data_IF_432124316965
#
_entry.id   IF_432124316965
#
_cell.length_a   1.000
_cell.length_b   1.000
_cell.length_c   1.000
_cell.angle_alpha   90.00
_cell.angle_beta   90.00
_cell.angle_gamma   90.00
#
_symmetry.space_group_name_H-M   'P 1'
#
loop_
_entity.id
_entity.type
_entity.pdbx_description
1 polymer ?
#
# COMPACT_ATOMS: atom_id res chain seq x y z
N UNK A 1 -24.98 -34.32 -5.10
CA UNK A 1 -24.32 -33.21 -4.40
C UNK A 1 -23.97 -32.40 -5.30
N UNK A 2 -23.67 -32.39 -6.78
CA UNK A 2 -23.66 -31.10 -7.65
C UNK A 2 -25.17 -30.20 -7.90
N UNK A 3 -25.91 -31.00 -7.73
CA UNK A 3 -27.39 -30.24 -7.86
C UNK A 3 -27.86 -29.18 -6.59
N UNK A 4 -26.81 -29.72 -5.14
CA UNK A 4 -26.74 -29.18 -3.78
C UNK A 4 -25.87 -27.95 -4.03
N UNK A 5 -24.59 -28.24 -4.26
CA UNK A 5 -23.48 -27.11 -4.36
C UNK A 5 -23.68 -25.91 -5.45
N UNK A 6 -24.75 -26.07 -6.78
CA UNK A 6 -25.15 -25.61 -7.48
C UNK A 6 -26.03 -24.03 -7.13
N UNK A 7 -27.20 -23.86 -6.22
CA UNK A 7 -27.46 -22.71 -5.91
C UNK A 7 -26.43 -21.76 -4.66
N UNK A 8 -25.77 -22.69 -4.31
CA UNK A 8 -24.53 -22.11 -3.20
C UNK A 8 -23.27 -20.77 -3.88
N UNK A 9 -23.17 -22.01 -5.18
CA UNK A 9 -21.87 -21.01 -6.09
C UNK A 9 -22.60 -20.10 -6.82
N UNK A 10 -24.09 -19.84 -6.81
CA UNK A 10 -24.87 -18.60 -7.90
C UNK A 10 -24.86 -17.86 -6.67
N UNK A 11 -25.27 -17.91 -5.27
CA UNK A 11 -25.07 -16.71 -4.42
C UNK A 11 -23.47 -16.29 -4.55
N UNK A 12 -22.59 -17.31 -3.70
CA UNK A 12 -21.36 -16.75 -4.30
C UNK A 12 -20.54 -16.00 -5.04
N UNK A 13 -21.67 -16.12 -6.30
CA UNK A 13 -20.92 -14.88 -7.56
C UNK A 13 -21.57 -13.88 -7.22
N UNK A 14 -22.98 -14.13 -7.37
CA UNK A 14 -23.58 -12.55 -6.32
C UNK A 14 -23.05 -11.67 -5.36
N UNK A 15 -22.68 -12.49 -4.29
CA UNK A 15 -21.59 -12.01 -3.32
C UNK A 15 -20.55 -10.93 -3.84
N UNK A 16 -19.99 -12.18 -4.82
CA UNK A 16 -18.47 -11.99 -5.34
C UNK A 16 -18.85 -10.52 -6.30
N UNK A 17 -19.46 -10.42 -6.75
CA UNK A 17 -19.63 -9.62 -7.98
C UNK A 17 -20.01 -8.49 -7.46
N UNK A 18 -21.09 -8.32 -6.07
CA UNK A 18 -21.29 -7.15 -5.21
C UNK A 18 -19.98 -6.63 -4.54
N UNK A 19 -19.40 -7.90 -3.73
CA UNK A 19 -18.26 -7.26 -3.04
C UNK A 19 -17.17 -6.81 -3.51
N UNK A 20 -16.91 -6.95 -5.08
CA UNK A 20 -15.91 -6.15 -6.12
C UNK A 20 -16.52 -4.79 -6.26
N UNK A 21 -17.46 -4.51 -6.62
CA UNK A 21 -17.95 -3.48 -7.29
C UNK A 21 -18.08 -2.47 -5.60
N UNK A 22 -18.67 -3.14 -4.25
CA UNK A 22 -18.48 -1.79 -3.68
C UNK A 22 -16.62 -1.80 -3.34
N UNK A 23 -16.02 -3.29 -3.53
CA UNK A 23 -14.73 -2.11 -2.95
C UNK A 23 -13.66 -1.53 -3.79
N UNK A 24 -14.38 -1.57 -5.57
CA UNK A 24 -13.93 -1.22 -6.34
C UNK A 24 -13.51 0.24 -6.54
N UNK A 25 -15.12 1.13 -6.26
CA UNK A 25 -16.13 2.20 -6.85
C UNK A 25 -16.77 2.65 -5.42
N UNK A 26 -17.48 1.90 -4.69
CA UNK A 26 -18.66 2.64 -3.39
C UNK A 26 -17.89 2.85 -2.22
N UNK A 27 -16.85 2.07 -2.02
CA UNK A 27 -16.03 2.10 -0.39
C UNK A 27 -15.04 3.49 -0.86
N UNK A 28 -13.93 3.34 -2.17
CA UNK A 28 -13.14 4.45 -2.15
C UNK A 28 -14.01 5.96 -1.90
N UNK A 29 -15.19 5.99 -3.10
CA UNK A 29 -15.85 7.11 -3.01
C UNK A 29 -16.47 7.47 -1.15
N UNK A 30 -16.46 6.75 -0.65
CA UNK A 30 -17.26 7.18 0.73
C UNK A 30 -16.24 7.02 1.70
N UNK A 31 -14.84 6.83 1.31
CA UNK A 31 -13.56 7.03 2.57
C UNK A 31 -12.66 8.48 2.48
N UNK A 32 -13.24 9.04 0.71
CA UNK A 32 -12.89 9.97 0.70
C UNK A 32 -13.68 11.40 1.46
N UNK A 33 -14.92 11.01 1.43
CA UNK A 33 -15.43 11.96 2.14
C UNK A 33 -15.36 12.02 3.99
N UNK A 34 -15.16 10.31 4.31
CA UNK A 34 -15.10 10.30 5.77
C UNK A 34 -13.41 11.28 5.82
N UNK A 35 -12.66 10.99 4.82
CA UNK A 35 -11.27 11.70 5.32
C UNK A 35 -11.41 12.88 5.49
N UNK A 36 -11.83 13.43 4.26
CA UNK A 36 -12.30 14.80 4.50
C UNK A 36 -12.81 15.37 5.57
N UNK A 37 -13.87 14.60 6.06
CA UNK A 37 -14.72 15.11 7.50
C UNK A 37 -13.67 15.18 8.19
N UNK A 38 -12.65 14.08 8.44
CA UNK A 38 -11.75 13.86 9.41
C UNK A 38 -10.82 15.21 9.12
N UNK A 39 -10.14 15.28 8.30
CA UNK A 39 -9.52 16.33 7.80
C UNK A 39 -9.82 17.96 8.69
N UNK A 40 -11.49 18.12 8.03
CA UNK A 40 -11.96 19.01 8.93
C UNK A 40 -12.30 19.22 10.99
N UNK A 41 -12.58 18.24 11.33
CA UNK A 41 -13.17 18.53 12.01
C UNK A 41 -11.73 17.37 12.84
N UNK A 42 -11.18 16.65 13.11
CA UNK A 42 -10.08 16.37 14.10
C UNK A 42 -8.38 16.72 13.82
N UNK A 43 -8.54 18.13 12.73
CA UNK A 43 -7.37 18.74 12.38
C UNK A 43 -6.01 18.20 12.77
N UNK A 44 -5.29 18.88 13.72
CA UNK A 44 -4.14 17.99 14.45
C UNK A 44 -3.66 17.01 14.60
N UNK A 45 -4.77 16.34 14.92
CA UNK A 45 -3.93 14.75 15.26
C UNK A 45 -4.19 13.97 14.08
N UNK A 46 -4.18 14.24 12.72
CA UNK A 46 -4.03 13.80 11.67
C UNK A 46 -2.75 13.90 11.45
N UNK A 47 -1.56 15.02 11.51
CA UNK A 47 -0.47 15.44 10.67
C UNK A 47 0.49 14.71 10.81
N UNK A 48 0.61 13.27 9.66
CA UNK A 48 1.64 12.93 9.82
C UNK A 48 2.57 13.12 9.88
N UNK A 49 3.65 12.48 10.54
CA UNK A 49 4.98 13.15 10.98
C UNK A 49 5.68 11.73 9.62
N UNK A 50 5.90 11.76 8.56
CA UNK A 50 6.49 10.92 7.68
C UNK A 50 7.86 10.75 7.91
N UNK A 51 8.52 9.40 7.98
CA UNK A 51 9.63 8.96 8.63
C UNK A 51 10.78 8.67 7.51
N UNK A 52 11.65 9.26 7.63
CA UNK A 52 12.87 8.39 6.50
C UNK A 52 12.28 8.44 5.24
N UNK A 53 11.97 9.65 4.47
CA UNK A 53 11.36 9.75 3.37
C UNK A 53 13.10 10.05 2.04
N UNK A 54 12.77 8.74 1.42
CA UNK A 54 13.70 8.71 0.39
C UNK A 54 12.78 9.08 -0.89
N UNK A 55 13.23 10.02 -1.96
CA UNK A 55 12.45 9.91 -3.33
C UNK A 55 13.17 10.58 -4.00
N UNK A 56 13.17 10.27 -5.71
CA UNK A 56 13.68 10.61 -6.41
C UNK A 56 13.42 11.90 -6.81
N UNK A 57 13.11 12.98 -7.61
CA UNK A 57 12.74 13.85 -8.08
C UNK A 57 12.97 14.19 -9.33
N UNK A 58 14.23 13.71 -9.74
CA UNK A 58 14.15 14.02 -11.49
C UNK A 58 15.43 12.59 -11.92
N UNK A 59 15.59 12.42 -12.97
CA UNK A 59 16.58 11.51 -13.57
C UNK A 59 17.71 11.38 -12.44
N UNK A 60 18.56 10.87 -11.91
CA UNK A 60 19.65 10.83 -11.23
C UNK A 60 19.30 11.77 -9.74
N UNK A 61 18.78 12.33 -9.55
CA UNK A 61 18.41 13.58 -8.07
C UNK A 61 17.25 12.91 -7.19
N UNK A 62 18.26 12.51 -6.24
CA UNK A 62 17.45 11.85 -4.86
C UNK A 62 17.26 12.86 -4.12
N UNK A 63 15.91 13.22 -2.68
CA UNK A 63 16.52 13.63 -1.73
C UNK A 63 16.34 12.76 -0.56
N UNK A 64 16.43 13.24 0.53
CA UNK A 64 16.23 12.57 2.06
C UNK A 64 16.33 13.43 2.62
N UNK A 65 15.09 13.16 3.83
CA UNK A 65 14.53 13.56 5.17
C UNK A 65 14.17 12.47 6.23
N UNK A 66 14.82 13.11 7.38
CA UNK A 66 14.41 11.92 8.15
C UNK A 66 13.31 12.05 8.83
N UNK A 67 12.73 13.44 8.40
CA UNK A 67 11.34 13.72 8.96
C UNK A 67 10.45 15.03 8.41
N UNK A 68 9.30 14.57 7.85
CA UNK A 68 8.43 16.20 7.68
C UNK A 68 7.14 16.35 8.34
N UNK A 69 8.03 17.81 8.61
CA UNK A 69 6.23 18.39 9.66
C UNK A 69 5.50 18.56 8.94
N UNK A 70 3.83 18.32 8.50
CA UNK A 70 2.74 18.79 7.63
C UNK A 70 2.49 20.38 8.85
N UNK A 71 2.80 20.02 9.71
CA UNK A 71 1.83 21.50 10.95
C UNK A 71 2.85 22.42 10.85
N UNK A 72 3.65 22.11 10.40
CA UNK A 72 5.05 23.75 10.14
C UNK A 72 5.70 23.66 9.02
N UNK A 73 5.37 22.39 8.03
CA UNK A 73 5.87 22.67 6.63
C UNK A 73 7.68 22.78 6.94
N UNK A 74 8.14 21.85 7.89
CA UNK A 74 9.57 21.79 8.25
C UNK A 74 9.84 20.26 7.80
N UNK A 75 10.73 20.10 7.02
CA UNK A 75 11.90 18.63 6.87
C UNK A 75 13.14 18.57 7.72
N UNK A 76 13.31 17.68 8.05
CA UNK A 76 14.49 17.72 9.31
C UNK A 76 15.40 16.82 8.49
N UNK A 77 17.17 17.09 8.42
CA UNK A 77 17.65 16.51 8.07
C UNK A 77 17.79 16.08 6.95
N UNK A 78 17.74 16.48 6.14
CA UNK A 78 17.67 17.26 4.81
C UNK A 78 18.91 17.07 3.96
N UNK A 79 18.85 16.06 2.77
CA UNK A 79 19.66 15.99 1.48
C UNK A 79 19.10 15.73 0.32
N UNK A 80 20.04 16.45 -0.43
CA UNK A 80 20.02 16.07 -1.90
C UNK A 80 20.89 15.79 -2.68
N UNK A 81 20.96 14.38 -2.90
CA UNK A 81 22.09 13.84 -3.98
C UNK A 81 21.54 13.78 -5.68
N UNK A 82 22.53 14.13 -6.46
CA UNK A 82 23.09 14.10 -7.69
C UNK A 82 23.84 13.09 -8.18
N UNK A 83 23.49 12.08 -9.24
CA UNK A 83 24.51 11.39 -9.79
C UNK A 83 24.37 11.17 -11.02
N UNK A 84 25.75 10.81 -11.32
CA UNK A 84 25.46 10.74 -12.76
C UNK A 84 25.98 9.27 -13.38
N UNK A 85 24.50 8.35 -13.97
CA UNK A 85 24.61 6.60 -13.61
C UNK A 85 25.08 6.77 -12.29
N UNK A 86 25.91 5.60 -11.85
CA UNK A 86 26.33 5.05 -10.76
C UNK A 86 27.53 5.45 -9.74
N UNK A 87 27.09 6.95 -9.72
CA UNK A 87 28.30 8.05 -9.59
C UNK A 87 28.23 9.43 -8.80
N UNK A 88 27.69 9.31 -7.78
CA UNK A 88 27.93 10.23 -6.72
C UNK A 88 28.06 11.67 -7.40
N UNK A 89 28.04 12.94 -7.79
CA UNK A 89 28.42 14.29 -8.48
C UNK A 89 28.75 15.32 -7.32
N UNK A 90 27.50 15.24 -7.04
CA UNK A 90 27.56 16.32 -5.80
C UNK A 90 26.56 15.84 -4.67
N UNK A 91 26.43 16.27 -3.59
CA UNK A 91 25.64 16.06 -2.04
C UNK A 91 25.54 17.37 -1.28
N UNK A 92 24.15 17.71 -1.55
CA UNK A 92 23.67 19.23 -0.19
C UNK A 92 23.11 18.34 0.73
N UNK A 93 23.53 18.80 1.60
CA UNK A 93 22.66 18.20 3.10
C UNK A 93 22.69 19.62 3.77
N UNK A 94 21.60 19.50 4.77
CA UNK A 94 20.90 20.58 5.74
C UNK A 94 20.13 19.73 6.66
N UNK A 95 20.35 20.41 8.09
CA UNK A 95 19.80 20.04 9.88
C UNK A 95 18.22 20.71 9.18
N UNK A 96 18.22 21.47 8.29
CA UNK A 96 16.13 21.70 8.30
C UNK A 96 16.02 22.58 6.61
N UNK A 97 14.66 21.92 6.42
CA UNK A 97 14.22 22.47 4.45
C UNK A 97 12.72 22.93 5.45
N UNK A 98 12.34 24.61 4.99
CA UNK A 98 11.25 25.16 5.36
C UNK A 98 10.29 25.63 4.18
N UNK A 99 9.51 25.55 4.17
CA UNK A 99 8.09 25.91 2.91
C UNK A 99 8.08 27.63 3.18
N UNK A 100 8.26 28.32 2.58
CA UNK A 100 7.81 29.50 2.20
C UNK A 100 6.70 29.69 1.19
N UNK A 101 5.49 29.77 1.45
CA UNK A 101 4.15 29.55 1.11
C UNK A 101 4.00 31.14 0.21
N UNK A 102 4.30 32.45 0.75
CA UNK A 102 4.43 33.59 0.17
C UNK A 102 4.61 33.08 -1.34
N UNK A 103 6.16 33.25 -1.19
CA UNK A 103 7.46 33.14 -2.19
C UNK A 103 7.03 31.25 -3.41
N UNK A 104 6.42 30.73 -2.56
CA UNK A 104 6.18 29.19 -3.13
C UNK A 104 7.71 28.57 -3.61
N UNK A 105 8.52 28.55 -2.35
CA UNK A 105 9.84 28.21 -2.60
C UNK A 105 10.06 27.46 -1.11
N UNK A 106 11.31 26.81 -1.54
CA UNK A 106 11.95 26.02 -0.59
C UNK A 106 13.25 26.64 0.20
N UNK A 107 13.42 27.20 1.23
CA UNK A 107 14.49 28.02 2.16
C UNK A 107 15.46 26.41 3.18
N UNK A 108 16.26 26.40 2.55
CA UNK A 108 17.54 25.24 3.17
C UNK A 108 18.76 26.09 4.09
N UNK A 109 18.08 25.62 4.90
CA UNK A 109 18.96 26.42 6.23
C UNK A 109 20.04 25.65 7.00
N UNK A 110 21.47 26.29 7.02
CA UNK A 110 22.40 26.06 7.41
C UNK A 110 23.34 24.43 6.38
N UNK A 111 23.14 25.25 5.14
CA UNK A 111 23.80 23.94 3.73
C UNK A 111 24.76 23.90 3.62
N UNK A 112 25.41 22.56 3.64
CA UNK A 112 26.48 22.30 2.88
C UNK A 112 26.52 21.73 2.25
N UNK A 113 27.61 21.82 0.92
CA UNK A 113 27.89 21.33 -0.56
C UNK A 113 28.91 20.99 -1.01
N UNK A 114 28.85 19.64 -0.69
CA UNK A 114 30.05 18.64 -1.37
C UNK A 114 29.90 18.77 -3.23
N UNK A 115 31.26 18.96 -3.79
CA UNK A 115 31.15 18.82 -4.37
C UNK A 115 31.92 18.11 -5.36
N UNK A 116 31.87 16.73 -6.05
CA UNK A 116 33.01 15.31 -6.29
C UNK A 116 33.59 15.73 -7.89
N UNK A 117 34.52 15.54 -7.67
CA UNK A 117 35.37 16.03 -9.33
C UNK A 117 36.70 14.92 -9.59
N UNK A 118 36.40 13.46 -9.47
CA UNK A 118 37.17 12.34 -9.50
C UNK A 118 37.62 12.76 -8.38
N UNK A 119 38.70 12.61 -7.99
CA UNK A 119 39.44 12.63 -6.47
C UNK A 119 39.26 13.84 -5.99
N UNK A 120 39.33 14.89 -6.23
CA UNK A 120 38.71 16.16 -5.60
C UNK A 120 37.51 16.43 -5.23
N UNK A 121 37.42 17.10 -3.83
CA UNK A 121 36.08 17.12 -3.02
C UNK A 121 36.51 18.35 -2.27
N UNK A 122 35.39 19.27 -3.05
CA UNK A 122 35.21 20.63 -2.63
C UNK A 122 34.09 20.64 -1.73
N UNK A 123 33.80 21.46 -0.78
CA UNK A 123 32.79 22.11 0.34
C UNK A 123 32.30 23.11 0.51
N UNK A 124 31.08 23.95 0.12
CA UNK A 124 30.46 25.08 0.21
C UNK A 124 29.83 25.27 1.44
N UNK A 125 29.26 25.75 1.83
CA UNK A 125 29.08 26.02 3.27
C UNK A 125 28.26 27.41 2.93
N UNK A 126 26.69 27.82 3.38
CA UNK A 126 25.94 28.76 4.03
C UNK A 126 24.71 28.90 4.91
N UNK A 127 24.57 29.75 5.28
CA UNK A 127 23.53 29.82 6.31
C UNK A 127 21.75 29.69 5.54
N UNK A 128 21.72 30.51 4.68
CA UNK A 128 20.24 30.27 4.26
C UNK A 128 20.69 29.76 2.44
N UNK A 129 19.83 29.16 1.34
CA UNK A 129 19.56 28.81 0.67
C UNK A 129 18.06 29.27 0.17
N UNK A 130 17.45 30.08 -0.89
CA UNK A 130 15.86 30.14 -1.14
C UNK A 130 16.47 28.89 -2.64
N UNK A 131 15.33 28.45 -3.24
CA UNK A 131 15.54 27.66 -4.06
C UNK A 131 13.62 26.93 -4.25
N UNK A 132 14.22 27.01 -5.85
CA UNK A 132 12.25 26.22 -6.45
C UNK A 132 13.23 24.69 -6.47
N UNK A 133 12.46 23.49 -6.02
CA UNK A 133 12.47 22.32 -6.30
C UNK A 133 11.08 21.78 -6.62
N UNK A 134 11.49 20.63 -7.71
CA UNK A 134 9.96 19.52 -8.55
C UNK A 134 8.92 19.14 -7.53
N UNK A 135 8.93 19.52 -6.03
CA UNK A 135 8.44 18.56 -5.10
C UNK A 135 7.73 19.60 -4.37
N UNK A 136 6.08 19.71 -3.77
CA UNK A 136 5.59 20.35 -3.11
C UNK A 136 5.04 20.22 -1.04
N UNK A 137 5.05 20.74 -0.60
CA UNK A 137 4.57 20.39 0.53
C UNK A 137 3.07 19.13 0.79
N UNK A 138 2.43 19.39 -0.31
CA UNK A 138 1.37 18.85 -0.25
C UNK A 138 1.44 16.65 -0.34
N UNK A 139 3.08 16.87 -1.18
CA UNK A 139 2.87 15.57 -1.62
C UNK A 139 3.33 14.87 -0.01
N UNK A 140 4.07 15.31 1.12
CA UNK A 140 4.40 14.97 2.11
C UNK A 140 3.65 14.60 3.33
N UNK A 141 2.10 15.77 3.23
CA UNK A 141 0.96 15.78 4.03
C UNK A 141 0.15 14.69 3.57
N UNK A 142 0.64 13.51 2.59
CA UNK A 142 -0.96 12.75 2.19
C UNK A 142 -0.12 11.42 3.28
N UNK A 143 -1.09 10.90 3.91
CA UNK A 143 -0.76 9.48 4.75
C UNK A 143 -1.09 8.14 3.36
N UNK A 144 0.35 7.59 2.83
CA UNK A 144 -0.01 6.76 1.34
C UNK A 144 -1.32 5.56 2.03
N UNK A 145 -1.70 5.39 3.35
CA UNK A 145 -2.95 4.75 3.71
C UNK A 145 -3.94 5.21 3.40
N UNK A 146 -4.11 6.65 3.97
CA UNK A 146 -5.03 6.99 2.88
C UNK A 146 -5.42 7.44 2.10
N UNK A 147 -4.44 7.48 0.98
CA UNK A 147 -4.91 7.98 -0.49
C UNK A 147 -4.85 6.35 -1.04
N UNK A 148 -4.30 5.33 -0.21
CA UNK A 148 -4.97 4.03 -0.80
C UNK A 148 -6.31 3.49 -0.85
N UNK A 149 -6.95 4.09 0.32
CA UNK A 149 -8.32 3.73 0.67
C UNK A 149 -9.57 4.56 -0.12
N UNK A 150 -8.85 6.11 -0.47
CA UNK A 150 -10.22 6.72 -1.38
C UNK A 150 -9.60 6.12 -3.15
N UNK A 151 -8.74 5.53 -3.62
CA UNK A 151 -8.47 5.54 -4.92
C UNK A 151 -9.09 3.97 -5.00
N UNK A 152 -10.41 4.51 -6.12
CA UNK A 152 -10.92 3.35 -7.04
C UNK A 152 -9.92 2.74 -8.08
N UNK A 153 -10.32 1.89 -8.70
CA UNK A 153 -9.73 0.58 -8.80
C UNK A 153 -9.42 1.02 -10.41
N UNK A 154 -9.92 1.89 -10.90
CA UNK A 154 -9.24 2.53 -11.98
C UNK A 154 -8.11 3.72 -12.19
N UNK A 155 -8.43 4.21 -10.77
CA UNK A 155 -7.37 5.70 -10.25
C UNK A 155 -6.09 4.87 -9.38
N UNK A 156 -6.58 3.41 -8.69
CA UNK A 156 -5.34 2.74 -8.03
C UNK A 156 -4.47 2.43 -9.01
N UNK A 157 -4.95 2.06 -10.56
CA UNK A 157 -3.74 1.67 -11.82
C UNK A 157 -2.89 2.91 -12.14
N UNK A 158 -4.10 3.81 -12.95
CA UNK A 158 -3.22 5.20 -12.61
C UNK A 158 -1.99 5.74 -11.88
N UNK A 159 -2.75 5.78 -10.52
CA UNK A 159 -1.22 5.82 -9.45
C UNK A 159 -0.40 5.15 -8.99
N UNK A 160 -0.49 4.13 -9.35
CA UNK A 160 0.70 3.06 -10.01
C UNK A 160 1.58 3.36 -10.58
N UNK A 161 1.25 3.46 -11.82
CA UNK A 161 2.21 3.14 -12.97
C UNK A 161 2.48 4.75 -12.48
N UNK A 162 2.10 6.00 -12.17
CA UNK A 162 3.00 7.42 -12.40
C UNK A 162 3.93 7.32 -10.76
N UNK A 163 3.40 6.14 -9.80
CA UNK A 163 4.90 5.54 -8.89
C UNK A 163 5.38 4.94 -9.07
N UNK A 164 5.66 3.99 -10.14
CA UNK A 164 6.82 3.33 -10.65
C UNK A 164 7.37 4.23 -11.32
N UNK A 165 7.04 4.94 -12.27
CA UNK A 165 7.80 6.28 -13.01
C UNK A 165 8.84 6.77 -12.00
N UNK A 166 7.95 7.15 -10.95
CA UNK A 166 8.86 8.13 -9.55
C UNK A 166 10.00 7.26 -9.10
N UNK A 167 10.11 6.30 -9.10
CA UNK A 167 10.54 5.27 -8.57
C UNK A 167 10.23 4.76 -6.66
N UNK A 168 9.43 5.39 -6.46
CA UNK A 168 8.33 5.40 -5.25
C UNK A 168 8.70 4.03 -4.30
N UNK A 169 9.23 4.07 -3.22
CA UNK A 169 8.95 2.38 -2.50
C UNK A 169 8.07 2.04 -1.92
N UNK A 170 6.66 3.18 -1.96
CA UNK A 170 5.38 2.50 -1.56
C UNK A 170 4.82 2.03 -2.56
N UNK A 171 5.42 1.72 -4.06
CA UNK A 171 4.50 1.09 -5.09
C UNK A 171 4.26 -0.16 -4.55
N UNK A 172 4.74 -1.19 -4.11
CA UNK A 172 4.35 -2.56 -3.38
C UNK A 172 2.92 -2.37 -2.81
N UNK A 173 3.27 -1.95 -1.85
CA UNK A 173 1.47 -1.91 -0.89
C UNK A 173 0.26 -1.23 -1.89
N UNK A 174 0.22 -0.28 -3.15
CA UNK A 174 -0.87 -0.46 -3.52
C UNK A 174 -1.23 -1.29 -4.58
N UNK A 175 0.27 -1.66 -4.95
CA UNK A 175 -0.20 -3.29 -5.96
C UNK A 175 -0.67 -4.07 -5.22
N UNK A 176 -0.36 -4.41 -4.01
CA UNK A 176 -0.96 -5.41 -2.65
C UNK A 176 -2.39 -5.19 -2.55
N UNK A 177 -2.88 -3.43 -2.79
CA UNK A 177 -4.28 -3.30 -2.52
C UNK A 177 -5.30 -3.51 -3.40
N UNK A 178 -4.13 -3.32 -4.86
CA UNK A 178 -5.19 -3.33 -6.43
C UNK A 178 -5.94 -4.80 -6.69
N UNK A 179 -4.68 -5.84 -6.52
CA UNK A 179 -4.85 -7.35 -6.39
C UNK A 179 -5.42 -7.66 -5.73
N UNK A 180 -6.08 -7.55 -4.44
CA UNK A 180 -6.63 -8.15 -3.22
C UNK A 180 -8.13 -7.57 -3.47
N UNK A 181 -8.51 -6.35 -3.91
CA UNK A 181 -9.84 -5.95 -4.85
C UNK A 181 -10.12 -7.39 -5.84
N UNK A 182 -9.83 -8.00 -6.39
CA UNK A 182 -10.07 -9.35 -7.23
C UNK A 182 -9.77 -10.57 -6.70
N UNK A 183 -8.91 -10.81 -5.41
CA UNK A 183 -8.47 -11.97 -4.91
C UNK A 183 -9.41 -12.15 -3.92
N UNK A 184 -10.27 -11.25 -3.34
CA UNK A 184 -11.27 -10.80 -2.03
C UNK A 184 -12.37 -11.91 -3.07
N UNK A 185 -12.79 -11.55 -4.07
CA UNK A 185 -13.50 -11.99 -4.89
C UNK A 185 -13.70 -13.77 -5.06
N UNK A 186 -12.66 -13.85 -5.74
CA UNK A 186 -11.90 -14.97 -5.37
C UNK A 186 -12.43 -16.29 -4.97
N UNK A 187 -11.44 -15.35 -3.16
CA UNK A 187 -12.38 -16.14 -1.92
C UNK A 187 -12.97 -16.12 -1.40
N UNK A 188 -14.37 -15.33 -1.88
CA UNK A 188 -15.52 -15.74 -1.21
C UNK A 188 -16.08 -16.97 -2.53
N UNK A 189 -15.59 -17.41 -3.30
CA UNK A 189 -15.78 -18.47 -4.13
C UNK A 189 -15.37 -19.74 -2.99
N UNK A 190 -14.12 -19.83 -3.06
CA UNK A 190 -13.33 -21.25 -2.26
C UNK A 190 -13.88 -21.16 -0.87
N UNK A 191 -13.81 -20.61 -0.22
CA UNK A 191 -14.46 -20.39 1.23
C UNK A 191 -15.74 -20.90 0.72
N UNK A 192 -16.43 -19.99 0.13
CA UNK A 192 -18.25 -20.86 -0.16
C UNK A 192 -17.90 -22.60 -0.17
N UNK A 193 -17.34 -23.20 -1.32
CA UNK A 193 -16.94 -24.22 -2.07
C UNK A 193 -16.57 -25.41 -0.75
N UNK A 194 -15.15 -24.38 0.00
CA UNK A 194 -15.30 -25.40 1.08
C UNK A 194 -16.18 -25.61 2.09
N UNK A 195 -16.94 -24.37 2.31
CA UNK A 195 -17.85 -24.44 3.90
C UNK A 195 -18.78 -25.73 3.08
N UNK A 196 -19.37 -25.58 1.88
CA UNK A 196 -20.38 -26.25 1.68
C UNK A 196 -19.89 -27.87 1.70
N UNK A 197 -18.81 -28.01 1.00
CA UNK A 197 -18.23 -29.60 1.18
C UNK A 197 -17.79 -30.16 2.53
N UNK A 198 -17.53 -29.25 3.86
CA UNK A 198 -17.54 -29.50 4.74
C UNK A 198 -19.19 -29.79 5.32
N UNK A 199 -20.35 -29.18 5.49
CA UNK A 199 -21.32 -29.44 5.58
C UNK A 199 -22.51 -30.31 5.34
N UNK A 200 -21.58 -30.46 3.91
CA UNK A 200 -22.41 -32.13 3.64
C UNK A 200 -21.71 -33.31 4.17
N UNK A 201 -20.73 -32.76 5.21
CA UNK A 201 -20.60 -34.76 5.63
C UNK A 201 -21.59 -34.64 6.81
N UNK A 202 -22.11 -35.76 7.07
CA UNK A 202 -22.62 -36.14 8.73
C UNK A 202 -21.66 -36.67 9.15
N UNK A 203 -21.30 -35.82 10.51
CA UNK A 203 -20.31 -35.62 11.57
C UNK A 203 -21.01 -35.86 13.03
N UNK A 204 -20.76 -36.87 13.65
CA UNK A 204 -21.16 -36.86 15.19
C UNK A 204 -21.05 -35.47 16.48
N UNK A 205 -20.71 -34.53 15.61
CA UNK A 205 -20.26 -33.73 16.92
C UNK A 205 -21.90 -32.41 16.97
N UNK A 206 -22.32 -32.49 15.90
CA UNK A 206 -23.78 -31.65 15.51
C UNK A 206 -23.59 -30.42 15.01
N UNK A 207 -24.20 -29.79 14.63
CA UNK A 207 -24.21 -28.49 14.22
C UNK A 207 -22.76 -26.84 14.83
N UNK A 208 -22.52 -27.33 16.00
CA UNK A 208 -21.64 -26.83 16.16
C UNK A 208 -20.19 -27.06 15.65
N UNK A 209 -19.58 -28.23 15.41
CA UNK A 209 -18.58 -28.38 14.69
C UNK A 209 -18.47 -28.07 13.27
N UNK A 210 -19.47 -28.27 12.78
CA UNK A 210 -19.25 -27.51 11.23
C UNK A 210 -19.20 -26.02 11.65
N UNK A 211 -19.94 -25.49 12.37
CA UNK A 211 -19.23 -24.06 12.87
C UNK A 211 -18.15 -23.15 13.19
N UNK A 212 -17.41 -24.23 14.31
CA UNK A 212 -15.91 -24.03 14.76
C UNK A 212 -15.37 -24.82 13.38
N UNK A 213 -15.21 -25.59 12.55
CA UNK A 213 -14.52 -25.68 11.37
C UNK A 213 -14.29 -25.09 10.73
N UNK A 214 -15.72 -23.91 9.99
CA UNK A 214 -15.80 -22.99 8.72
C UNK A 214 -15.17 -22.10 9.32
N UNK A 215 -15.48 -21.67 10.80
CA UNK A 215 -14.73 -20.34 11.59
C UNK A 215 -13.03 -20.56 11.56
N UNK A 216 -12.57 -21.74 11.99
CA UNK A 216 -11.38 -21.89 12.16
C UNK A 216 -10.74 -21.92 10.66
N UNK A 217 -11.02 -21.94 9.24
CA UNK A 217 -10.72 -22.38 8.29
C UNK A 217 -10.73 -20.89 7.82
N UNK A 218 -11.51 -19.91 7.64
CA UNK A 218 -12.17 -18.46 7.17
C UNK A 218 -10.90 -17.81 8.53
N UNK A 219 -10.45 -18.29 9.74
CA UNK A 219 -9.40 -17.25 10.17
C UNK A 219 -8.30 -17.75 9.92
N UNK A 220 -7.86 -19.02 9.16
CA UNK A 220 -6.74 -19.41 9.02
C UNK A 220 -6.04 -18.65 7.60
N UNK A 221 -6.93 -18.41 6.28
CA UNK A 221 -7.44 -18.09 5.11
C UNK A 221 -6.56 -16.56 5.38
N UNK A 222 -7.65 -15.84 6.43
CA UNK A 222 -7.51 -14.41 6.99
C UNK A 222 -5.70 -14.38 7.48
N UNK A 223 -5.21 -15.15 8.01
CA UNK A 223 -4.34 -15.29 8.54
C UNK A 223 -3.17 -15.10 7.38
N UNK A 224 -3.42 -16.12 6.88
CA UNK A 224 -2.38 -16.88 5.82
C UNK A 224 -2.12 -15.63 4.84
N UNK A 225 -3.63 -14.59 4.14
CA UNK A 225 -3.52 -13.56 3.66
C UNK A 225 -2.43 -12.14 4.60
N UNK A 226 -2.60 -12.21 5.44
CA UNK A 226 -1.58 -11.75 5.97
C UNK A 226 -0.32 -11.37 6.24
N UNK A 227 0.38 -12.92 6.56
CA UNK A 227 1.50 -13.06 6.17
C UNK A 227 2.21 -13.16 4.61
N UNK A 228 1.30 -13.49 3.84
CA UNK A 228 1.66 -13.54 2.53
C UNK A 228 2.02 -11.74 1.99
N UNK A 229 1.10 -11.19 2.42
CA UNK A 229 1.03 -9.97 2.12
C UNK A 229 2.51 -8.85 2.92
N UNK A 230 2.74 -9.39 4.21
CA UNK A 230 3.91 -8.96 4.56
C UNK A 230 5.37 -9.68 4.03
N UNK A 231 5.26 -10.41 3.45
CA UNK A 231 6.61 -10.89 2.68
C UNK A 231 6.44 -10.46 1.60
N UNK A 232 5.26 -9.75 1.02
CA UNK A 232 5.48 -8.86 -0.19
C UNK A 232 6.13 -7.31 0.46
N UNK A 233 5.61 -7.23 1.04
CA UNK A 233 6.14 -5.57 1.71
C UNK A 233 7.48 -5.66 1.95
N UNK A 234 8.21 -6.63 2.76
CA UNK A 234 9.37 -6.71 3.46
C UNK A 234 10.45 -7.98 3.10
N UNK A 235 9.82 -8.23 2.38
CA UNK A 235 10.79 -9.81 1.67
C UNK A 235 10.99 -10.02 0.15
N UNK A 236 10.82 -8.84 -1.02
CA UNK A 236 11.11 -8.89 -2.22
C UNK A 236 9.94 -10.08 -2.93
N UNK A 237 8.99 -9.93 -2.17
CA UNK A 237 7.73 -11.44 -3.22
C UNK A 237 6.80 -10.43 -4.22
N UNK A 238 7.33 -10.72 -4.74
CA UNK A 238 5.73 -10.39 -6.27
C UNK A 238 4.45 -10.20 -6.03
N UNK A 239 4.03 -8.71 -5.57
CA UNK A 239 2.74 -8.50 -5.05
C UNK A 239 1.69 -9.56 -5.46
N UNK A 240 1.81 -9.98 -6.54
CA UNK A 240 0.78 -10.75 -7.53
C UNK A 240 0.36 -11.86 -6.63
N UNK A 241 1.91 -12.50 -6.48
CA UNK A 241 2.33 -14.19 -6.26
C UNK A 241 1.59 -14.09 -4.76
N UNK A 242 1.78 -12.74 -3.90
CA UNK A 242 1.72 -13.25 -2.65
C UNK A 242 0.00 -12.81 -2.43
N UNK A 243 -0.54 -12.32 -2.98
CA UNK A 243 -2.31 -11.80 -2.79
C UNK A 243 -2.87 -13.02 -3.73
N UNK A 244 -2.45 -14.02 -4.38
CA UNK A 244 -2.99 -15.02 -5.21
C UNK A 244 -2.46 -16.43 -4.09
N UNK A 245 -1.02 -16.64 -3.68
CA UNK A 245 -1.11 -17.67 -2.69
C UNK A 245 -2.04 -18.21 -1.99
N UNK A 246 -2.54 -17.59 -1.13
CA UNK A 246 -3.54 -17.93 0.06
C UNK A 246 -4.72 -18.57 -1.05
N UNK A 247 -5.22 -17.98 -1.71
CA UNK A 247 -6.67 -18.34 -3.03
C UNK A 247 -6.10 -19.81 -3.53
N UNK A 248 -4.92 -20.14 -4.11
CA UNK A 248 -4.25 -21.33 -4.40
C UNK A 248 -4.24 -22.51 -3.49
N UNK A 249 -3.82 -22.01 -2.54
CA UNK A 249 -3.74 -23.22 -1.10
C UNK A 249 -4.96 -23.66 -1.10
N UNK A 250 -5.92 -22.40 -0.05
CA UNK A 250 -7.17 -22.92 -0.07
C UNK A 250 -7.68 -23.57 -0.96
N UNK A 251 -8.27 -23.35 -2.41
CA UNK A 251 -8.34 -23.66 -3.98
C UNK A 251 -7.86 -25.72 -3.74
N UNK A 252 -6.67 -25.83 -3.51
CA UNK A 252 -6.09 -26.97 -3.67
C UNK A 252 -6.62 -28.01 -2.17
N UNK A 253 -6.87 -27.19 -0.73
CA UNK A 253 -7.76 -27.52 0.37
C UNK A 253 -9.22 -27.98 0.13
N UNK A 254 -9.60 -26.72 -0.53
CA UNK A 254 -11.33 -26.71 -1.09
C UNK A 254 -11.54 -28.53 -1.95
N UNK A 255 -10.60 -28.35 -3.01
CA UNK A 255 -10.50 -29.48 -3.63
C UNK A 255 -10.28 -30.98 -3.27
N UNK A 256 -9.78 -31.33 -2.55
CA UNK A 256 -9.51 -31.82 -1.13
C UNK A 256 -10.64 -32.26 -0.68
N UNK A 257 -10.69 -31.40 -0.03
CA UNK A 257 -12.27 -31.37 0.75
C UNK A 257 -13.15 -32.23 0.20
N UNK A 258 -13.79 -31.43 -0.95
CA UNK A 258 -14.69 -31.67 -1.78
C UNK A 258 -14.43 -33.25 -2.19
N UNK A 259 -13.27 -33.96 -2.79
CA UNK A 259 -13.12 -35.50 -2.95
C UNK A 259 -13.85 -36.47 -1.57
N UNK A 260 -13.07 -35.80 -0.66
CA UNK A 260 -13.52 -36.65 0.44
C UNK A 260 -15.10 -36.75 1.13
N UNK A 261 -15.32 -35.81 0.62
CA UNK A 261 -17.24 -35.69 0.77
C UNK A 261 -17.94 -36.54 0.44
N UNK A 262 -18.60 -37.00 1.02
CA UNK A 262 -19.66 -38.21 0.40
C UNK A 262 -20.53 -37.64 -0.20
N UNK A 263 -20.48 -38.84 -1.50
CA UNK A 263 -21.29 -38.44 -3.02
C UNK A 263 -22.84 -38.57 -2.73
#
# INVERSE_FOLDING_TARGET
FRRFLFPYLMSATVIAILSFLLGAFIIPNANEKRIEFEKQYMGKRYANKEQNIHRQIAPGTYIYMSSYSVASNVGYDFSIENFRGDTLVNKLTSSRITWDKENKKWVIHNWKLREIEGDKETYTTGQKLDTVMAFQPSEFSENPKKIREQLTFPELDRYIDRMKMRGSSNVIEFQIEKYKMIANAFATFILTFIGVSISSRKIRGGMGLHLGIGLLISFSYILFMQFSTVFATNGNMNPLLAVWLPNILFAIIGVFVYRTAPK
#
